data_IF_617135652034
#
_entry.id   IF_617135652034
#
_cell.length_a   1.000
_cell.length_b   1.000
_cell.length_c   1.000
_cell.angle_alpha   90.00
_cell.angle_beta   90.00
_cell.angle_gamma   90.00
#
_symmetry.space_group_name_H-M   'P 1'
#
loop_
_entity.id
_entity.type
_entity.pdbx_description
1 polymer ?
#
# COMPACT_ATOMS: atom_id res chain seq x y z
N UNK A 1 -2.06 16.93 -24.68
CA UNK A 1 -1.51 16.14 -24.19
C UNK A 1 -2.82 15.01 -24.08
N UNK A 2 -3.39 13.90 -25.02
CA UNK A 2 -4.41 13.38 -24.75
C UNK A 2 -4.48 12.01 -23.38
N UNK A 3 -4.80 11.83 -22.66
CA UNK A 3 -4.85 10.82 -21.88
C UNK A 3 -5.36 9.34 -22.34
N UNK A 4 -4.52 8.78 -23.66
CA UNK A 4 -4.66 7.26 -24.28
C UNK A 4 -5.00 6.34 -23.42
N UNK A 5 -6.45 6.30 -22.67
CA UNK A 5 -6.55 5.04 -21.91
C UNK A 5 -6.39 3.57 -22.81
N UNK A 6 -5.20 2.70 -22.21
CA UNK A 6 -5.20 1.36 -22.72
C UNK A 6 -5.37 0.26 -21.83
N UNK A 7 -6.03 -0.49 -22.28
CA UNK A 7 -6.74 -1.50 -22.20
C UNK A 7 -5.99 -2.45 -21.41
N UNK A 8 -5.22 -2.61 -20.54
CA UNK A 8 -4.35 -3.36 -20.03
C UNK A 8 -4.73 -5.13 -19.67
N UNK A 9 -4.90 -6.11 -20.04
CA UNK A 9 -5.67 -7.38 -20.05
C UNK A 9 -4.23 -7.80 -18.74
N UNK A 10 -5.12 -7.86 -17.33
CA UNK A 10 -4.12 -8.39 -16.33
C UNK A 10 -4.00 -9.84 -16.69
N UNK A 11 -3.18 -10.13 -16.89
CA UNK A 11 -2.92 -12.05 -16.55
C UNK A 11 -2.16 -11.98 -15.19
N UNK A 12 -2.79 -12.88 -14.14
CA UNK A 12 -1.90 -12.79 -13.03
C UNK A 12 -0.96 -13.77 -12.86
N UNK A 13 -0.74 -14.43 -14.13
CA UNK A 13 0.06 -15.72 -13.38
C UNK A 13 1.38 -15.77 -13.90
N UNK A 14 1.31 -14.29 -14.73
CA UNK A 14 3.47 -13.90 -14.91
C UNK A 14 3.54 -12.77 -15.29
N UNK A 15 2.54 -11.83 -15.73
CA UNK A 15 2.58 -10.55 -16.49
C UNK A 15 2.94 -9.15 -15.11
N UNK A 16 2.40 -9.57 -13.71
CA UNK A 16 2.85 -8.14 -13.00
C UNK A 16 4.07 -8.78 -12.87
N UNK A 17 4.84 -9.25 -12.41
CA UNK A 17 6.20 -8.93 -12.35
C UNK A 17 6.77 -8.30 -13.49
N UNK A 18 6.20 -8.45 -14.55
CA UNK A 18 6.75 -7.85 -16.27
C UNK A 18 5.87 -6.28 -16.39
N UNK A 19 5.16 -5.79 -15.66
CA UNK A 19 4.80 -4.55 -15.72
C UNK A 19 5.57 -3.97 -15.78
N UNK A 20 5.59 -2.48 -16.51
CA UNK A 20 6.38 -1.75 -16.78
C UNK A 20 6.12 -0.81 -15.74
N UNK A 21 6.49 0.32 -15.10
CA UNK A 21 6.49 0.95 -13.67
C UNK A 21 5.13 2.27 -13.96
N UNK A 22 4.67 2.42 -15.36
CA UNK A 22 3.48 3.32 -15.14
C UNK A 22 2.55 2.48 -14.91
N UNK A 23 2.29 1.28 -15.41
CA UNK A 23 1.39 0.70 -14.97
C UNK A 23 1.27 -0.05 -13.81
N UNK A 24 2.21 -0.46 -13.23
CA UNK A 24 2.02 -1.28 -12.07
C UNK A 24 2.07 0.42 -10.70
N UNK A 25 2.41 1.53 -11.44
CA UNK A 25 2.14 2.77 -10.03
C UNK A 25 0.26 2.96 -10.60
N UNK A 26 0.11 2.60 -11.98
CA UNK A 26 -1.66 2.82 -12.06
C UNK A 26 -2.42 1.66 -10.93
N UNK A 27 -1.93 0.87 -10.79
CA UNK A 27 -2.75 0.01 -9.98
C UNK A 27 -2.43 -0.48 -8.85
N UNK A 28 -1.15 -0.14 -8.12
CA UNK A 28 -1.06 -0.08 -7.08
C UNK A 28 -0.89 1.00 -6.16
N UNK A 29 -0.69 2.05 -6.95
CA UNK A 29 0.05 3.37 -6.09
C UNK A 29 1.18 3.63 -5.69
N UNK A 30 2.05 2.44 -6.19
CA UNK A 30 3.61 2.41 -5.14
C UNK A 30 4.67 2.87 -7.23
N UNK A 31 5.06 3.12 -6.57
CA UNK A 31 6.95 2.25 -7.97
C UNK A 31 6.94 1.29 -7.05
N UNK A 32 7.85 0.38 -7.97
CA UNK A 32 8.33 -0.97 -7.96
C UNK A 32 9.20 -1.44 -6.50
N UNK A 33 10.37 -0.58 -7.00
CA UNK A 33 11.03 -0.35 -5.36
C UNK A 33 10.70 -0.28 -3.73
N UNK A 34 9.67 0.55 -3.83
CA UNK A 34 9.09 0.69 -2.75
C UNK A 34 7.62 -0.50 -1.95
N UNK A 35 7.26 -1.10 -3.20
CA UNK A 35 6.54 -2.43 -3.00
C UNK A 35 7.76 -3.62 -2.75
N UNK A 36 8.59 -3.34 -3.43
CA UNK A 36 9.70 -4.94 -3.15
C UNK A 36 10.28 -4.40 -1.20
N UNK A 37 10.58 -2.96 -1.03
CA UNK A 37 10.91 -2.66 -0.06
C UNK A 37 9.91 -3.24 0.93
N UNK A 38 8.57 -2.66 1.01
CA UNK A 38 7.74 -3.05 2.03
C UNK A 38 7.30 -4.96 1.85
N UNK A 39 7.73 -5.27 0.70
CA UNK A 39 7.55 -7.23 0.61
C UNK A 39 8.97 -7.47 1.78
N UNK A 40 9.88 -7.05 1.70
CA UNK A 40 10.73 -7.06 2.44
C UNK A 40 10.93 -7.32 3.76
N UNK A 41 10.03 -5.69 4.29
CA UNK A 41 10.00 -5.24 5.57
C UNK A 41 8.78 -6.75 6.07
N UNK A 42 8.26 -6.72 5.43
CA UNK A 42 6.79 -8.03 5.98
C UNK A 42 7.24 -9.37 6.06
N UNK A 43 8.07 -9.66 5.27
CA UNK A 43 8.84 -10.81 5.08
C UNK A 43 9.58 -11.23 6.84
N UNK A 44 10.33 -9.92 6.67
CA UNK A 44 10.75 -10.05 7.95
C UNK A 44 9.76 -10.40 9.17
N UNK A 45 9.18 -9.10 9.32
CA UNK A 45 8.34 -9.31 9.91
C UNK A 45 7.32 -10.55 10.57
N UNK A 46 6.59 -11.39 9.66
CA UNK A 46 5.94 -12.55 9.41
C UNK A 46 7.16 -13.84 9.73
N UNK A 47 8.10 -13.67 9.34
CA UNK A 47 9.16 -14.66 9.64
C UNK A 47 9.51 -15.09 11.38
N UNK A 48 9.58 -13.43 11.62
CA UNK A 48 10.06 -14.04 13.28
C UNK A 48 9.31 -13.95 13.78
N UNK A 49 7.85 -14.00 13.43
CA UNK A 49 6.40 -14.51 14.23
C UNK A 49 6.55 -15.94 14.34
N UNK A 50 6.38 -16.87 13.75
CA UNK A 50 6.14 -18.16 13.28
C UNK A 50 6.82 -18.97 12.32
N UNK A 51 7.52 -20.12 12.76
CA UNK A 51 8.30 -20.72 11.44
C UNK A 51 7.33 -20.69 10.38
N UNK A 52 8.05 -20.02 9.24
CA UNK A 52 7.55 -20.07 7.74
C UNK A 52 7.31 -21.80 7.39
N UNK A 53 6.96 -23.00 8.08
CA UNK A 53 6.69 -24.26 7.94
C UNK A 53 6.35 -24.40 6.01
N UNK A 54 7.30 -24.60 5.35
CA UNK A 54 7.24 -25.34 4.12
C UNK A 54 7.33 -23.73 3.27
N UNK A 55 8.13 -23.03 3.18
CA UNK A 55 8.28 -22.18 2.17
C UNK A 55 7.57 -22.27 0.93
N UNK A 56 6.92 -21.31 0.59
CA UNK A 56 6.20 -20.51 -0.73
C UNK A 56 6.57 -18.91 -0.25
N UNK A 57 7.54 -18.65 -1.13
CA UNK A 57 7.29 -16.76 -1.54
C UNK A 57 6.52 -16.65 -1.99
N UNK A 58 5.87 -17.48 -2.79
CA UNK A 58 4.56 -17.48 -3.62
C UNK A 58 3.52 -16.53 -3.62
N UNK A 59 3.25 -17.20 -2.44
CA UNK A 59 1.73 -16.80 -1.41
C UNK A 59 2.27 -15.40 -0.45
N UNK A 60 3.35 -14.52 -0.33
CA UNK A 60 3.24 -13.66 0.36
C UNK A 60 2.86 -12.60 -1.11
N UNK A 61 3.72 -12.67 -2.20
CA UNK A 61 3.70 -11.35 -3.10
C UNK A 61 2.35 -11.63 -3.19
N UNK A 62 1.62 -12.40 -3.89
CA UNK A 62 0.14 -12.54 -4.02
C UNK A 62 -1.08 -12.28 -2.67
N UNK A 63 -0.57 -11.82 -1.64
CA UNK A 63 -1.20 -11.43 -0.31
C UNK A 63 -0.46 -10.23 -0.55
N UNK A 64 0.48 -9.17 -0.68
CA UNK A 64 0.64 -8.13 -0.70
C UNK A 64 -0.56 -7.18 -2.28
N UNK A 65 -0.10 -8.09 -3.35
CA UNK A 65 -0.53 -7.73 -4.54
C UNK A 65 -2.03 -7.51 -3.98
N UNK A 66 -2.67 -8.06 -4.02
CA UNK A 66 -4.08 -8.29 -4.00
C UNK A 66 -4.63 -7.50 -2.67
N UNK A 67 -3.76 -7.09 -1.57
CA UNK A 67 -4.66 -6.36 -0.35
C UNK A 67 -3.89 -4.64 -0.97
N UNK A 68 -2.94 -4.79 -1.53
CA UNK A 68 -2.25 -3.25 -1.96
C UNK A 68 -3.24 -2.71 -2.77
N UNK A 69 -3.81 -3.99 -4.00
CA UNK A 69 -4.77 -3.70 -5.09
C UNK A 69 -6.11 -3.00 -4.49
N UNK A 70 -6.81 -3.39 -3.66
CA UNK A 70 -7.61 -3.38 -2.82
C UNK A 70 -7.53 -1.62 -2.14
N UNK A 71 -6.28 -1.63 -1.52
CA UNK A 71 -6.17 -0.07 -0.88
C UNK A 71 -6.09 0.83 -1.81
N UNK A 72 -5.64 0.49 -2.92
CA UNK A 72 -4.97 1.94 -4.43
C UNK A 72 -6.64 2.09 -5.29
N UNK A 73 -7.15 0.91 -5.51
CA UNK A 73 -8.30 1.09 -6.34
C UNK A 73 -9.62 0.89 -5.65
N UNK A 74 -10.82 1.66 -5.95
CA UNK A 74 -11.99 1.40 -5.68
C UNK A 74 -12.83 -0.43 -5.54
N UNK A 75 -11.89 -1.40 -6.32
CA UNK A 75 -12.43 -2.08 -6.29
C UNK A 75 -12.90 -3.13 -5.21
N UNK A 76 -14.28 -3.89 -5.42
CA UNK A 76 -14.66 -5.13 -4.29
C UNK A 76 -13.21 -5.80 -4.59
N UNK A 77 -13.64 -6.72 -3.31
CA UNK A 77 -13.32 -8.32 -3.49
C UNK A 77 -13.44 -8.55 -4.10
N UNK A 78 -14.51 -9.00 -4.52
CA UNK A 78 -15.32 -9.86 -6.13
C UNK A 78 -14.18 -9.79 -7.18
N UNK A 79 -14.26 -8.31 -7.53
CA UNK A 79 -13.30 -7.66 -8.66
C UNK A 79 -11.89 -8.36 -8.72
N UNK A 80 -11.61 -8.15 -7.67
CA UNK A 80 -10.10 -8.46 -7.42
C UNK A 80 -10.08 -10.07 -7.24
N UNK A 81 -10.46 -10.57 -6.83
CA UNK A 81 -10.94 -12.23 -6.92
C UNK A 81 -11.09 -12.57 -8.45
N UNK A 82 -11.91 -12.32 -9.16
CA UNK A 82 -11.97 -12.51 -10.52
C UNK A 82 -10.61 -12.23 -11.22
N UNK A 83 -10.12 -11.18 -11.30
CA UNK A 83 -8.73 -10.57 -11.37
C UNK A 83 -7.60 -11.36 -11.27
N UNK A 84 -7.61 -12.06 -10.00
CA UNK A 84 -6.34 -12.62 -9.98
C UNK A 84 -7.01 -14.39 -9.81
N UNK A 85 -7.99 -14.45 -10.03
CA UNK A 85 -8.36 -16.24 -10.16
C UNK A 85 -8.73 -16.84 -9.05
N UNK A 86 -8.68 -16.25 -7.93
CA UNK A 86 -8.88 -16.96 -6.11
C UNK A 86 -10.34 -16.37 -6.41
N UNK A 87 -10.69 -16.94 -4.98
CA UNK A 87 -12.22 -16.91 -3.81
C UNK A 87 -12.41 -15.49 -3.62
N UNK A 88 -13.16 -14.78 -3.39
CA UNK A 88 -13.24 -13.50 -2.70
C UNK A 88 -13.28 -13.80 -1.24
N UNK A 89 -13.16 -15.01 -0.53
CA UNK A 89 -12.92 -15.39 1.08
C UNK A 89 -11.48 -15.30 1.12
N UNK A 90 -10.42 -15.30 0.05
CA UNK A 90 -9.20 -15.96 0.28
C UNK A 90 -8.44 -14.26 -0.01
N UNK A 91 -9.09 -13.39 -1.17
CA UNK A 91 -8.65 -11.90 -0.82
C UNK A 91 -8.86 -11.62 0.02
N UNK A 92 -10.12 -11.52 0.99
CA UNK A 92 -10.55 -11.08 2.20
C UNK A 92 -9.51 -11.84 3.16
N UNK A 93 -9.44 -12.73 3.65
CA UNK A 93 -8.34 -13.40 4.05
C UNK A 93 -7.29 -12.64 3.99
N UNK A 94 -5.94 -12.40 2.70
CA UNK A 94 -5.03 -12.06 2.84
C UNK A 94 -5.53 -10.57 2.90
N UNK A 95 -5.90 -9.76 2.71
CA UNK A 95 -6.28 -8.40 3.00
C UNK A 95 -6.19 -7.98 4.72
N UNK A 96 -7.22 -8.89 5.30
CA UNK A 96 -7.09 -8.78 6.98
C UNK A 96 -5.77 -9.33 7.57
N UNK A 97 -4.86 -9.84 7.13
CA UNK A 97 -3.90 -10.49 7.59
C UNK A 97 -2.95 -9.43 7.11
N UNK A 98 -2.91 -8.46 5.71
CA UNK A 98 -1.75 -7.54 5.17
C UNK A 98 -2.32 -6.80 6.59
N UNK A 99 -3.58 -5.79 6.64
CA UNK A 99 -3.71 -5.32 7.43
C UNK A 99 -3.34 -5.31 8.62
N UNK A 100 -3.51 -6.35 9.39
CA UNK A 100 -3.19 -6.40 11.06
C UNK A 100 -1.50 -6.08 11.09
N UNK A 101 -0.52 -7.21 9.79
CA UNK A 101 0.58 -6.53 9.67
C UNK A 101 1.50 -5.06 9.48
N UNK A 102 0.49 -4.37 9.01
CA UNK A 102 0.30 -2.92 8.79
C UNK A 102 0.48 -2.03 10.69
N UNK A 103 -0.94 -2.71 11.12
CA UNK A 103 -1.25 -1.99 12.40
C UNK A 103 0.54 -2.53 13.09
N UNK A 104 0.64 -3.77 13.29
CA UNK A 104 1.78 -3.88 14.26
C UNK A 104 3.12 -3.10 13.82
N UNK A 105 3.04 -3.11 12.47
CA UNK A 105 4.12 -2.22 12.17
C UNK A 105 4.07 -0.85 12.37
N UNK A 106 2.73 -0.48 12.57
CA UNK A 106 2.82 1.31 12.28
C UNK A 106 3.50 1.83 13.29
N UNK A 107 4.26 1.94 14.80
CA UNK A 107 4.49 2.79 15.80
C UNK A 107 5.85 2.80 15.24
N UNK A 108 6.60 1.44 13.98
CA UNK A 108 8.01 1.28 14.04
C UNK A 108 8.15 2.78 12.81
N UNK A 109 7.08 3.07 11.83
CA UNK A 109 6.92 3.96 11.20
C UNK A 109 6.43 5.35 11.16
N UNK A 110 5.25 5.48 11.56
CA UNK A 110 4.22 6.51 11.85
C UNK A 110 5.06 6.73 13.32
N UNK A 111 5.29 8.18 13.32
CA UNK A 111 5.51 8.80 14.42
C UNK A 111 4.90 9.63 14.68
N UNK A 112 3.77 9.87 15.56
CA UNK A 112 2.70 11.19 15.85
C UNK A 112 3.36 11.95 17.01
N UNK A 113 3.48 13.42 16.64
CA UNK A 113 4.23 14.47 17.36
C UNK A 113 3.17 13.94 18.80
N UNK A 114 4.05 14.67 19.92
CA UNK A 114 3.71 14.44 21.40
C UNK A 114 2.76 15.83 21.64
N UNK A 115 2.31 16.15 22.87
CA UNK A 115 1.32 17.50 23.15
C UNK A 115 2.46 18.61 22.65
N UNK A 116 3.80 18.86 22.89
CA UNK A 116 4.35 20.13 22.76
C UNK A 116 4.61 20.03 21.72
N UNK A 117 5.19 19.09 21.15
CA UNK A 117 5.48 18.90 19.61
C UNK A 117 3.85 19.41 18.13
N UNK A 118 2.55 19.50 18.93
CA UNK A 118 1.36 19.45 18.21
C UNK A 118 1.33 21.08 18.37
N UNK A 119 1.56 21.08 19.71
CA UNK A 119 1.54 22.88 20.10
C UNK A 119 2.91 23.62 18.58
N UNK A 120 3.96 23.14 18.93
CA UNK A 120 4.75 23.90 18.14
C UNK A 120 4.30 24.36 16.72
N UNK A 121 3.90 22.91 16.08
CA UNK A 121 3.76 22.94 15.05
C UNK A 121 2.33 23.34 14.59
N UNK A 122 1.45 23.45 15.29
CA UNK A 122 -0.02 24.07 15.13
C UNK A 122 -0.27 25.55 15.28
N UNK A 123 1.23 26.23 16.15
CA UNK A 123 1.56 27.68 15.91
C UNK A 123 2.01 27.96 14.93
N UNK A 124 3.14 27.16 14.61
CA UNK A 124 3.81 27.68 13.40
C UNK A 124 3.42 28.10 12.30
N UNK A 125 2.40 27.17 11.80
CA UNK A 125 1.30 26.61 10.59
C UNK A 125 -0.22 27.78 10.96
N UNK A 126 -0.34 28.01 11.83
CA UNK A 126 -1.27 29.23 12.37
C UNK A 126 -0.40 30.99 11.78
N UNK A 127 0.52 30.59 12.36
CA UNK A 127 1.54 32.18 11.88
C UNK A 127 1.46 32.22 10.60
N UNK A 128 2.14 31.36 9.77
CA UNK A 128 1.99 30.91 8.07
C UNK A 128 0.81 31.62 7.48
N UNK A 129 -0.01 30.23 7.60
CA UNK A 129 -1.57 30.12 6.97
C UNK A 129 -2.80 30.74 7.35
N UNK A 130 -2.46 31.24 8.61
CA UNK A 130 -4.17 31.93 9.71
C UNK A 130 -4.64 30.85 10.23
N UNK A 131 -4.44 29.52 9.42
CA UNK A 131 -5.17 28.07 10.23
C UNK A 131 -4.74 27.45 11.09
N UNK A 132 -5.53 27.53 12.89
CA UNK A 132 -5.61 27.21 13.79
C UNK A 132 -5.35 25.49 13.64
N UNK A 133 -4.75 24.89 15.18
CA UNK A 133 -4.76 23.31 15.29
C UNK A 133 -4.10 22.72 14.04
N UNK A 134 -3.35 23.11 12.49
CA UNK A 134 -3.25 22.13 11.97
C UNK A 134 -1.81 21.30 12.86
N UNK A 135 -1.76 19.96 12.70
CA UNK A 135 -0.60 18.91 13.33
C UNK A 135 0.13 18.67 12.04
N UNK A 136 -0.26 18.50 10.79
CA UNK A 136 0.32 17.64 9.65
C UNK A 136 -0.91 17.63 8.22
N UNK A 137 -0.20 17.58 7.54
CA UNK A 137 -0.98 16.96 6.05
C UNK A 137 -0.88 15.55 6.04
N UNK A 138 -1.58 15.10 5.26
CA UNK A 138 -1.88 13.85 4.43
C UNK A 138 -1.98 14.36 2.74
N UNK A 139 -0.62 14.59 2.25
CA UNK A 139 -0.33 14.27 0.81
C UNK A 139 -0.53 13.44 -0.37
N UNK A 140 -1.56 13.78 -1.16
CA UNK A 140 -1.58 12.70 -2.62
C UNK A 140 -0.35 12.66 -3.17
N UNK A 141 -0.12 11.73 -3.13
CA UNK A 141 1.50 11.21 -3.79
C UNK A 141 1.18 11.31 -5.34
N UNK A 142 -0.14 11.43 -5.74
CA UNK A 142 -0.42 11.29 -7.43
C UNK A 142 -0.13 13.02 -7.99
N UNK A 143 -0.38 13.74 -6.81
CA UNK A 143 -0.17 15.28 -7.06
C UNK A 143 1.07 15.55 -7.40
N UNK A 144 2.56 15.09 -6.85
CA UNK A 144 3.30 15.53 -6.82
C UNK A 144 4.36 15.62 -8.03
N UNK A 145 4.08 16.13 -9.42
CA UNK A 145 4.89 16.20 -10.12
C UNK A 145 4.58 17.85 -10.60
N UNK A 146 5.60 18.63 -10.07
CA UNK A 146 6.32 19.99 -10.11
C UNK A 146 7.80 20.17 -9.86
#
# INVERSE_FOLDING_TARGET
MEKKWTVIPVDVSTKFQSMGDPAFRLHFRLNRATFEALMEVIANYMEGKILFQRGRMPELDLMLMKSIWILATPDSFRSVAVTFGTYPSTVHRHYTRFIATLCDLAPRFIKWPDADERRTIANAFHTHSGFPGIVGFLIDILQSKT
#
